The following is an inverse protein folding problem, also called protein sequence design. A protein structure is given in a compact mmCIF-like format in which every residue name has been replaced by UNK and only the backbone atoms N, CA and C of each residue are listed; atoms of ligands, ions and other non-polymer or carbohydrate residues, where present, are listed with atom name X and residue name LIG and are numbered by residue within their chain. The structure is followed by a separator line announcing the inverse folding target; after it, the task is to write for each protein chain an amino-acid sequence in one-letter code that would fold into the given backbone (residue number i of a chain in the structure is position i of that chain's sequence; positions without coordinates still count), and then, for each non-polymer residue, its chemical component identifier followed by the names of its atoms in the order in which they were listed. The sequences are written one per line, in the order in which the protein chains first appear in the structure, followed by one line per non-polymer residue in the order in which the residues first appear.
data_IF_289712312186
#
_entry.id   IF_289712312186
#
_cell.length_a   1.000
_cell.length_b   1.000
_cell.length_c   1.000
_cell.angle_alpha   90.00
_cell.angle_beta   90.00
_cell.angle_gamma   90.00
#
_symmetry.space_group_name_H-M   'P 1'
#
loop_
_entity.id
_entity.type
_entity.pdbx_description
1 polymer ?
#
# COMPACT_ATOMS: atom_id res chain seq x y z
N UNK A 1 -4.52 20.74 5.51
CA UNK A 1 -5.18 20.77 4.78
C UNK A 1 -4.46 20.69 2.97
N UNK A 2 -5.66 19.74 2.65
CA UNK A 2 -5.34 19.10 1.06
C UNK A 2 -6.47 19.04 0.87
N UNK A 3 -7.16 19.63 -0.07
CA UNK A 3 -8.75 19.00 -0.53
C UNK A 3 -8.62 19.71 -1.63
N UNK A 4 -8.36 19.16 -2.77
CA UNK A 4 -7.44 19.39 -4.52
C UNK A 4 -6.74 18.46 -5.13
N UNK A 5 -6.53 17.28 -4.49
CA UNK A 5 -5.06 16.42 -4.94
C UNK A 5 -6.34 15.86 -6.44
N UNK A 6 -5.88 15.78 -7.34
CA UNK A 6 -6.56 14.93 -8.23
C UNK A 6 -6.23 13.06 -8.24
N UNK A 7 -6.90 12.25 -7.53
CA UNK A 7 -6.98 11.16 -7.50
C UNK A 7 -7.35 10.26 -8.80
N UNK A 8 -6.37 9.34 -9.13
CA UNK A 8 -6.22 7.99 -9.97
C UNK A 8 -6.54 6.82 -9.58
N UNK A 9 -7.55 6.13 -9.63
CA UNK A 9 -9.29 5.51 -9.84
C UNK A 9 -9.86 7.58 -9.58
N UNK A 10 -10.85 8.08 -10.21
CA UNK A 10 -11.57 8.92 -9.41
C UNK A 10 -12.54 7.78 -8.10
N UNK A 11 -12.41 8.83 -7.13
CA UNK A 11 -13.12 8.44 -5.74
C UNK A 11 -14.89 8.27 -6.29
N UNK A 12 -15.29 6.74 -5.96
CA UNK A 12 -15.96 6.10 -6.24
C UNK A 12 -17.02 6.47 -4.82
N UNK A 13 -18.48 6.84 -4.54
CA UNK A 13 -19.49 6.72 -4.18
C UNK A 13 -20.07 5.19 -3.36
N UNK A 14 -19.17 5.40 -2.17
CA UNK A 14 -19.72 3.90 -1.40
C UNK A 14 -20.91 4.57 -0.32
N UNK A 15 -21.91 3.75 -0.17
CA UNK A 15 -22.75 4.06 0.89
C UNK A 15 -22.40 3.38 1.65
N UNK A 16 -22.41 3.82 3.54
CA UNK A 16 -21.96 3.24 4.27
C UNK A 16 -23.04 3.08 5.34
N UNK A 17 -23.84 1.84 5.57
CA UNK A 17 -24.60 1.39 6.15
C UNK A 17 -24.64 2.32 7.86
N UNK A 18 -25.86 2.96 7.82
CA UNK A 18 -26.30 4.01 8.28
C UNK A 18 -26.16 3.33 10.17
N UNK A 19 -25.76 3.76 10.98
CA UNK A 19 -25.39 3.02 12.32
C UNK A 19 -26.92 3.55 13.57
N UNK A 20 -27.58 4.87 12.42
CA UNK A 20 -28.81 5.13 13.11
C UNK A 20 -29.70 5.57 12.06
N UNK A 21 -31.04 6.19 11.98
CA UNK A 21 -32.29 6.34 11.36
C UNK A 21 -31.68 7.85 10.99
N UNK A 22 -30.71 8.00 10.20
CA UNK A 22 -30.33 9.12 9.80
C UNK A 22 -29.91 8.76 8.21
N UNK A 23 -29.84 9.93 7.64
CA UNK A 23 -29.45 9.73 5.37
C UNK A 23 -28.25 8.98 5.88
N UNK A 24 -28.10 7.76 5.51
CA UNK A 24 -26.58 7.79 4.96
C UNK A 24 -25.24 8.49 4.30
N UNK A 25 -24.69 8.73 5.09
CA UNK A 25 -23.67 9.57 4.27
C UNK A 25 -22.67 9.53 3.34
N UNK A 26 -22.85 10.12 2.34
CA UNK A 26 -22.06 9.45 1.26
C UNK A 26 -20.34 10.01 1.39
N UNK A 27 -19.73 9.33 1.74
CA UNK A 27 -18.19 9.24 2.02
C UNK A 27 -17.17 9.00 0.78
N UNK A 28 -16.52 9.65 0.13
CA UNK A 28 -15.92 10.09 -1.21
C UNK A 28 -14.91 8.77 -0.59
N UNK A 29 -15.16 7.42 -1.14
CA UNK A 29 -13.85 6.76 -0.43
C UNK A 29 -13.11 6.63 -1.93
N UNK A 30 -12.03 7.21 -1.33
CA UNK A 30 -10.70 6.99 -1.80
C UNK A 30 -10.07 5.71 -2.73
N UNK A 31 -10.47 5.76 -3.87
CA UNK A 31 -10.12 4.23 -4.47
C UNK A 31 -8.81 3.75 -4.30
N UNK A 32 -8.79 2.25 -3.83
CA UNK A 32 -7.80 1.65 -2.69
C UNK A 32 -6.92 1.66 -3.44
N UNK A 33 -6.60 1.71 -5.02
CA UNK A 33 -5.35 1.55 -5.67
C UNK A 33 -4.44 2.81 -5.09
N UNK A 34 -4.92 3.87 -5.72
CA UNK A 34 -4.66 5.77 -5.18
C UNK A 34 -3.87 5.47 -3.60
N UNK A 35 -4.88 4.77 -2.72
CA UNK A 35 -4.16 4.90 -1.48
C UNK A 35 -2.35 3.55 -1.50
N UNK A 36 -2.92 2.77 -2.40
CA UNK A 36 -1.51 1.83 -2.21
C UNK A 36 -0.47 2.77 -2.95
N UNK A 37 -1.15 3.37 -4.09
CA UNK A 37 -0.11 3.96 -5.16
C UNK A 37 0.75 5.41 -3.84
N UNK A 38 0.13 5.71 -3.20
CA UNK A 38 0.76 7.26 -2.58
C UNK A 38 1.08 6.99 -1.64
N UNK A 39 1.03 5.49 -1.04
CA UNK A 39 1.42 4.69 0.16
C UNK A 39 3.36 4.11 -0.20
N UNK A 40 2.91 3.98 -1.76
CA UNK A 40 4.05 2.78 -1.81
C UNK A 40 5.04 4.00 -2.21
N UNK A 41 4.50 5.06 -3.04
CA UNK A 41 5.53 5.76 -3.35
C UNK A 41 6.27 6.73 -2.46
N UNK A 42 5.74 6.93 -1.00
CA UNK A 42 5.90 7.51 -0.28
C UNK A 42 7.04 6.46 0.39
N UNK A 43 6.97 5.24 0.89
CA UNK A 43 7.83 3.77 1.12
C UNK A 43 9.33 3.85 0.02
N UNK A 44 9.07 4.50 -1.29
CA UNK A 44 10.05 4.35 -1.82
C UNK A 44 10.97 5.52 -1.53
N UNK A 45 10.44 6.94 -1.56
CA UNK A 45 11.36 8.20 -1.29
C UNK A 45 11.87 8.26 -0.17
N UNK A 46 10.84 7.29 0.81
CA UNK A 46 11.77 7.74 2.27
C UNK A 46 12.57 6.63 2.63
N UNK A 47 12.54 5.40 2.16
CA UNK A 47 13.70 4.70 1.98
C UNK A 47 14.10 3.85 3.24
N UNK A 48 15.00 4.05 4.04
CA UNK A 48 15.89 3.32 5.13
C UNK A 48 15.47 4.29 6.45
N UNK A 49 14.97 5.62 5.97
CA UNK A 49 15.43 6.81 6.46
C UNK A 49 13.10 6.57 7.29
N UNK A 50 12.65 5.79 6.70
CA UNK A 50 11.14 5.68 6.97
C UNK A 50 10.70 5.44 8.73
N UNK A 51 10.05 5.62 9.03
CA UNK A 51 9.99 5.84 10.47
C UNK A 51 7.83 5.66 10.48
N UNK A 52 8.03 6.01 9.11
CA UNK A 52 5.99 5.39 8.78
C UNK A 52 5.82 4.41 9.30
N UNK A 53 6.03 3.64 10.45
CA UNK A 53 5.74 2.23 10.01
C UNK A 53 4.20 1.57 10.16
N UNK A 54 3.20 2.64 10.06
CA UNK A 54 1.83 2.56 9.96
C UNK A 54 1.43 2.41 8.57
N UNK A 55 2.26 3.31 8.07
CA UNK A 55 2.44 2.66 6.03
C UNK A 55 2.22 1.33 5.63
N UNK A 56 3.33 0.78 5.85
CA UNK A 56 3.47 -0.75 5.97
C UNK A 56 2.31 -1.34 6.25
N UNK A 57 1.61 -1.18 7.36
CA UNK A 57 0.60 -2.18 8.02
C UNK A 57 -0.76 -2.20 7.56
N UNK A 58 -0.83 -0.47 6.68
CA UNK A 58 -2.05 -0.06 5.54
C UNK A 58 -1.66 -0.53 4.65
N UNK A 59 -0.65 -1.12 3.92
CA UNK A 59 -0.44 -1.68 2.79
C UNK A 59 -0.90 -2.91 2.48
N UNK A 60 0.04 -3.67 4.00
CA UNK A 60 -0.19 -5.26 4.24
C UNK A 60 -1.73 -5.45 4.53
N UNK A 61 -2.37 -4.80 5.09
CA UNK A 61 -3.85 -4.93 5.49
C UNK A 61 -4.83 -4.84 4.43
N UNK A 62 -4.21 -3.82 3.24
CA UNK A 62 -4.99 -3.39 1.91
C UNK A 62 -4.83 -5.26 1.28
N UNK A 63 -3.65 -5.44 1.15
CA UNK A 63 -3.09 -6.80 0.13
C UNK A 63 -3.81 -8.01 0.69
N UNK A 64 -4.22 -8.48 2.28
CA UNK A 64 -4.77 -9.26 2.68
C UNK A 64 -6.20 -9.02 2.74
N UNK A 65 -6.97 -8.35 2.35
CA UNK A 65 -8.36 -7.80 2.84
C UNK A 65 -9.22 -7.56 1.65
N UNK A 66 -8.24 -6.93 0.36
CA UNK A 66 -9.37 -6.39 -0.78
C UNK A 66 -8.42 -6.80 -2.01
N UNK A 67 -9.43 -7.05 -3.09
CA UNK A 67 -9.10 -7.73 -4.40
C UNK A 67 -8.59 -6.17 -4.99
N UNK A 68 -7.58 -6.35 -6.04
CA UNK A 68 -6.78 -5.51 -6.87
C UNK A 68 -6.71 -6.12 -7.88
N UNK A 69 -6.90 -5.28 -9.47
CA UNK A 69 -6.81 -5.70 -10.49
C UNK A 69 -5.17 -5.43 -10.67
N UNK A 70 -4.58 -5.55 -11.45
CA UNK A 70 -3.14 -5.48 -11.76
C UNK A 70 -2.78 -4.17 -12.44
N UNK A 71 -3.35 -4.23 -13.79
CA UNK A 71 -3.00 -3.08 -14.87
C UNK A 71 -4.19 -1.80 -13.92
N UNK A 72 -5.17 -1.81 -13.61
CA UNK A 72 -5.44 -0.47 -13.03
C UNK A 72 -4.73 -0.06 -11.87
N UNK A 73 -4.07 -1.03 -10.89
CA UNK A 73 -3.01 -1.18 -9.34
C UNK A 73 -1.84 -0.30 -10.76
N UNK A 74 -1.58 -0.93 -11.55
CA UNK A 74 0.03 -0.29 -11.80
C UNK A 74 -0.43 0.71 -12.57
N UNK A 75 -1.56 1.20 -13.45
CA UNK A 75 -1.98 2.34 -13.28
C UNK A 75 -1.55 3.69 -12.59
N UNK A 76 -2.33 3.34 -11.23
CA UNK A 76 -2.66 4.07 -10.55
C UNK A 76 -1.06 4.42 -9.83
N UNK A 77 0.15 3.78 -9.39
CA UNK A 77 1.34 3.59 -9.24
C UNK A 77 1.95 4.65 -10.02
N UNK A 78 2.14 3.94 -11.40
CA UNK A 78 2.52 5.14 -12.23
C UNK A 78 1.96 6.87 -12.39
N UNK A 79 0.63 6.41 -12.08
CA UNK A 79 0.49 8.51 -12.48
C UNK A 79 1.11 8.75 -11.29
N UNK A 80 0.55 8.77 -10.03
CA UNK A 80 1.23 9.34 -8.89
C UNK A 80 2.49 9.27 -8.23
N UNK A 81 3.62 8.33 -9.05
CA UNK A 81 4.86 8.03 -9.18
C UNK A 81 5.03 9.99 -10.01
N UNK A 82 4.36 9.62 -11.19
CA UNK A 82 4.81 11.15 -12.00
C UNK A 82 4.56 11.88 -11.54
N UNK A 83 3.21 12.15 -10.74
CA UNK A 83 2.46 13.64 -9.89
C UNK A 83 3.86 13.90 -9.16
N UNK A 84 4.13 12.96 -8.68
CA UNK A 84 5.48 13.48 -7.31
C UNK A 84 6.84 13.57 -7.98
N UNK A 85 6.98 13.49 -9.47
CA UNK A 85 8.61 13.14 -9.42
C UNK A 85 8.88 12.09 -8.85
N UNK A 86 8.45 10.94 -8.55
CA UNK A 86 9.13 9.99 -7.96
C UNK A 86 9.31 9.32 -9.24
N UNK A 87 10.79 8.45 -9.44
CA UNK A 87 11.01 7.56 -10.72
C UNK A 87 10.78 6.25 -10.21
N UNK A 88 10.07 5.51 -11.08
CA UNK A 88 10.20 3.65 -10.75
C UNK A 88 11.56 3.17 -10.54
N UNK A 89 11.96 2.56 -9.34
CA UNK A 89 13.00 2.31 -8.69
C UNK A 89 13.29 1.14 -9.71
N UNK A 90 14.72 0.69 -9.79
CA UNK A 90 15.25 0.16 -10.68
C UNK A 90 15.32 -1.26 -9.86
N UNK A 91 15.53 -0.86 -8.66
CA UNK A 91 15.75 -2.03 -7.62
C UNK A 91 14.57 -2.52 -6.74
N UNK A 92 14.66 -3.70 -6.08
CA UNK A 92 13.79 -3.74 -4.85
C UNK A 92 13.61 -2.64 -3.74
N UNK A 93 12.46 -1.89 -3.56
CA UNK A 93 12.60 -1.10 -2.50
C UNK A 93 13.07 -1.19 -1.13
N UNK A 94 13.91 -0.50 -0.96
CA UNK A 94 14.21 -1.13 0.62
C UNK A 94 13.29 -1.92 1.78
N UNK A 95 12.71 -0.89 1.95
CA UNK A 95 11.36 -1.60 2.67
C UNK A 95 10.62 -2.61 2.78
N UNK A 96 10.64 -2.84 1.32
CA UNK A 96 9.98 -4.77 1.37
C UNK A 96 11.41 -5.40 0.89
N UNK A 97 12.35 -5.39 1.56
CA UNK A 97 13.29 -6.46 1.74
C UNK A 97 13.51 -6.81 3.26
N UNK A 98 13.54 -8.15 3.71
CA UNK A 98 14.42 -8.47 4.72
C UNK A 98 15.20 -7.77 5.55
N UNK A 99 16.19 -7.30 5.48
CA UNK A 99 17.10 -6.28 5.98
C UNK A 99 17.02 -5.14 6.50
N UNK A 100 15.39 -4.24 5.71
CA UNK A 100 14.97 -3.54 6.76
C UNK A 100 14.01 -4.02 7.62
N UNK A 101 13.49 -4.88 7.66
CA UNK A 101 12.56 -5.35 9.24
C UNK A 101 13.45 -5.68 10.28
N UNK A 102 15.13 -6.47 9.82
CA UNK A 102 16.15 -6.76 10.65
C UNK A 102 16.89 -5.84 11.22
N UNK A 103 16.74 -4.38 11.00
CA UNK A 103 17.14 -3.24 11.44
C UNK A 103 17.10 -3.57 13.09
N UNK A 104 18.46 -3.47 13.98
CA UNK A 104 17.66 -3.46 15.12
C UNK A 104 16.79 -2.60 16.00
N UNK A 105 16.52 -1.32 15.43
CA UNK A 105 15.98 -0.38 15.34
C UNK A 105 14.19 -0.58 15.60
N UNK A 106 14.22 -1.76 14.38
CA UNK A 106 12.65 -2.13 14.16
C UNK A 106 11.73 -2.27 14.62
N UNK A 107 12.30 -3.24 15.31
CA UNK A 107 11.44 -3.69 16.92
C UNK A 107 10.85 -3.10 17.60
N UNK A 108 11.83 -2.08 18.39
CA UNK A 108 11.31 -0.99 18.85
C UNK A 108 10.31 -0.29 18.30
N UNK A 109 10.16 0.33 17.24
CA UNK A 109 9.43 1.20 16.25
C UNK A 109 7.87 0.10 15.72
N UNK A 110 8.20 -0.62 15.98
CA UNK A 110 7.04 -1.32 15.50
C UNK A 110 6.04 -1.72 16.80
N UNK A 111 7.11 -2.00 17.87
CA UNK A 111 6.16 -2.34 19.57
C UNK A 111 5.29 -0.81 19.58
N UNK A 112 6.58 0.22 19.58
CA UNK A 112 5.83 1.84 19.58
C UNK A 112 4.34 1.71 18.78
N UNK A 113 4.49 1.50 17.62
CA UNK A 113 3.34 1.67 16.53
C UNK A 113 1.84 0.42 17.10
N UNK A 114 2.20 -0.60 17.47
CA UNK A 114 1.55 -1.59 17.44
C UNK A 114 0.63 -1.63 18.91
N UNK A 115 1.16 -0.90 20.09
CA UNK A 115 1.19 -0.27 21.63
C UNK A 115 -0.04 0.95 21.47
N UNK A 116 0.51 1.32 20.30
CA UNK A 116 -0.44 2.73 20.43
C UNK A 116 -1.77 2.44 19.40
N UNK A 117 -1.63 1.54 18.33
CA UNK A 117 -2.64 0.98 17.26
C UNK A 117 -3.73 -0.12 17.95
N UNK A 118 -3.12 -0.33 19.57
CA UNK A 118 -3.85 -1.58 20.30
C UNK A 118 -3.68 -2.96 19.74
N UNK A 119 -2.49 -3.27 18.34
CA UNK A 119 -2.48 -4.46 17.54
C UNK A 119 -1.62 -5.46 19.04
N UNK A 120 -1.93 -6.68 18.52
CA UNK A 120 -1.00 -7.46 18.31
C UNK A 120 -0.55 -7.75 16.97
N UNK A 121 1.17 -7.68 17.38
CA UNK A 121 1.83 -8.24 16.66
C UNK A 121 2.72 -9.37 16.79
N UNK A 122 2.30 -10.70 15.87
CA UNK A 122 2.74 -11.75 16.09
C UNK A 122 4.03 -12.25 15.80
N UNK A 123 4.83 -13.51 16.15
CA UNK A 123 6.41 -13.49 16.08
C UNK A 123 6.69 -13.85 14.41
N UNK A 124 7.78 -13.11 14.09
CA UNK A 124 7.32 -13.92 12.54
C UNK A 124 6.75 -12.84 11.91
N UNK A 125 6.03 -11.84 12.07
CA UNK A 125 5.82 -10.75 11.23
C UNK A 125 6.26 -10.55 9.83
N UNK A 126 7.62 -9.73 10.46
CA UNK A 126 8.67 -9.52 9.39
C UNK A 126 8.54 -10.48 8.11
N UNK A 127 8.76 -11.31 8.28
CA UNK A 127 8.88 -12.46 7.23
C UNK A 127 7.47 -12.48 6.12
N UNK A 128 6.48 -12.55 7.13
CA UNK A 128 5.30 -13.21 6.41
C UNK A 128 5.03 -11.30 5.29
N UNK A 129 5.19 -10.46 6.20
CA UNK A 129 5.18 -9.25 5.54
C UNK A 129 5.64 -9.24 4.58
N UNK A 130 7.05 -9.06 4.34
CA UNK A 130 8.03 -9.27 3.17
C UNK A 130 7.54 -9.85 2.46
N UNK A 131 6.77 -11.01 2.48
CA UNK A 131 6.29 -12.39 1.65
C UNK A 131 4.99 -11.53 0.94
N UNK A 132 4.34 -10.97 1.71
CA UNK A 132 2.76 -10.18 0.81
C UNK A 132 3.39 -9.30 0.53
N UNK A 133 3.44 -8.14 0.83
CA UNK A 133 3.85 -6.65 -0.05
C UNK A 133 4.78 -7.29 -0.80
N UNK A 134 6.01 -8.61 -1.21
CA UNK A 134 6.68 -8.11 -2.32
C UNK A 134 5.81 -9.21 -3.13
N UNK A 135 5.18 -9.79 -3.00
CA UNK A 135 4.54 -10.88 -3.90
C UNK A 135 3.35 -9.72 -4.65
N UNK A 136 2.50 -8.76 -3.78
CA UNK A 136 1.83 -7.99 -4.42
C UNK A 136 2.14 -6.59 -5.34
N UNK A 137 3.45 -6.05 -4.63
CA UNK A 137 4.12 -5.09 -5.25
C UNK A 137 5.20 -5.20 -6.31
N UNK A 138 6.24 -6.12 -5.99
CA UNK A 138 7.26 -5.97 -6.85
C UNK A 138 6.73 -6.98 -8.08
N UNK A 139 5.48 -7.49 -8.79
CA UNK A 139 5.09 -7.86 -9.97
C UNK A 139 4.85 -6.39 -10.47
N UNK A 140 3.57 -5.66 -10.16
CA UNK A 140 3.53 -4.66 -10.67
C UNK A 140 4.67 -3.93 -11.05
N UNK A 141 5.93 -3.82 -10.01
CA UNK A 141 6.81 -2.68 -10.38
C UNK A 141 7.47 -2.98 -11.45
N UNK A 142 7.50 -4.39 -11.98
CA UNK A 142 7.94 -5.06 -12.90
C UNK A 142 7.47 -5.08 -14.15
N UNK A 143 6.54 -4.61 -14.18
CA UNK A 143 5.58 -4.40 -14.96
C UNK A 143 5.93 -2.84 -15.63
N UNK A 144 5.52 -1.98 -14.64
CA UNK A 144 6.09 -0.41 -14.55
C UNK A 144 7.21 -0.31 -15.38
N UNK A 145 8.34 -1.14 -15.25
CA UNK A 145 9.88 -1.20 -15.54
C UNK A 145 9.87 -1.82 -16.75
N UNK A 146 9.32 -2.83 -17.05
CA UNK A 146 9.29 -3.42 -18.70
C UNK A 146 8.16 -2.43 -19.75
N UNK A 147 7.40 -1.62 -19.04
CA UNK A 147 6.46 -0.99 -20.16
C UNK A 147 5.27 -1.81 -20.45
N UNK A 148 5.33 -2.97 -19.92
CA UNK A 148 4.18 -3.76 -20.01
C UNK A 148 3.28 -3.31 -19.33
N UNK A 149 1.83 -3.53 -19.55
CA UNK A 149 0.30 -4.00 -19.13
C UNK A 149 0.19 -5.07 -18.73
N UNK A 150 -0.03 -5.97 -17.55
CA UNK A 150 -0.08 -7.22 -17.56
C UNK A 150 -1.64 -6.93 -16.84
N UNK A 151 -2.70 -7.78 -17.42
CA UNK A 151 -4.00 -8.14 -16.46
C UNK A 151 -3.86 -9.31 -15.62
N UNK A 152 -4.62 -9.30 -14.73
CA UNK A 152 -4.53 -10.07 -13.85
C UNK A 152 -5.32 -9.42 -12.40
N UNK A 153 -5.27 -10.68 -11.13
CA UNK A 153 -6.81 -10.23 -9.97
C UNK A 153 -5.78 -11.00 -9.14
N UNK A 154 -5.22 -9.61 -7.86
CA UNK A 154 -4.79 -10.12 -6.65
C UNK A 154 -6.32 -10.52 -5.69
N UNK A 155 -6.57 -11.82 -5.43
CA UNK A 155 -7.64 -12.10 -4.21
C UNK A 155 -6.63 -11.98 -3.14
N UNK A 156 -7.40 -11.15 -2.11
CA UNK A 156 -7.16 -10.98 -0.92
C UNK A 156 -5.88 -11.84 0.00
N UNK A 157 -4.78 -11.78 0.01
CA UNK A 157 -3.29 -12.38 0.28
C UNK A 157 -3.03 -12.81 -0.80
N UNK A 158 -3.19 -12.77 -1.94
CA UNK A 158 -2.61 -13.35 -3.04
C UNK A 158 -2.79 -15.03 -3.90
N UNK A 159 -1.48 -15.36 -4.10
CA UNK A 159 -1.05 -14.93 -4.90
C UNK A 159 -1.71 -13.97 -6.78
N UNK A 160 -1.11 -13.06 -6.86
CA UNK A 160 -1.93 -12.57 -8.53
C UNK A 160 -2.46 -14.02 -9.27
N UNK A 161 -3.24 -14.10 -9.68
CA UNK A 161 -4.09 -14.78 -10.70
C UNK A 161 -4.10 -14.53 -12.32
#
# INVERSE_FOLDING_TARGET
MGLGDEVWPQPEECVYPALLDLPAPTVLAYPRDAVVAEKFEALVVLGDRNSRIKDFFDLYHLACHFEFERDRLAESIERTFARRGTPVTSGVPIGLTREYWENPSRPAQVAAFARRARLTVPAGFADEFTRILGAFLLPVLDDLRRRERRVGTWQPGGPWR
#
